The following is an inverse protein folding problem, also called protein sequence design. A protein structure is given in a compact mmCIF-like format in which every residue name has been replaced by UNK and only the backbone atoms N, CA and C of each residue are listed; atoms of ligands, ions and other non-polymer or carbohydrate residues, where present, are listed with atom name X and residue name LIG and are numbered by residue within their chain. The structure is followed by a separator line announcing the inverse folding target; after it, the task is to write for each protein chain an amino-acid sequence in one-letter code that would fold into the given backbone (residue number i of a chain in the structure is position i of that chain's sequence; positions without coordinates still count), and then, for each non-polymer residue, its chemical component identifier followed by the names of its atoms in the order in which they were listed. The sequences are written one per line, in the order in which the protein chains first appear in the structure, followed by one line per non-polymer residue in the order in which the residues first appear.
data_IF_970980392586
#
_entry.id   IF_970980392586
#
_cell.length_a   1.000
_cell.length_b   1.000
_cell.length_c   1.000
_cell.angle_alpha   90.00
_cell.angle_beta   90.00
_cell.angle_gamma   90.00
#
_symmetry.space_group_name_H-M   'P 1'
#
loop_
_entity.id
_entity.type
_entity.pdbx_description
1 polymer ?
#
# COMPACT_ATOMS: atom_id res chain seq x y z
N UNK A 1 -6.30 -56.96 42.21
CA UNK A 1 -5.46 -57.76 43.28
C UNK A 1 -4.50 -58.61 42.47
N UNK A 2 -3.25 -58.52 42.42
CA UNK A 2 -2.23 -59.44 42.44
C UNK A 2 -1.83 -59.52 40.94
N UNK A 3 -0.67 -59.43 40.16
CA UNK A 3 0.32 -59.90 41.15
C UNK A 3 0.70 -61.28 39.66
N UNK A 4 1.80 -61.77 38.96
CA UNK A 4 3.03 -61.08 38.80
C UNK A 4 3.57 -62.20 37.73
N UNK A 5 4.49 -61.79 36.42
CA UNK A 5 5.66 -62.42 36.13
C UNK A 5 6.05 -63.48 35.42
N UNK A 6 6.43 -64.01 34.32
CA UNK A 6 7.25 -64.98 34.41
C UNK A 6 7.48 -65.31 32.94
N UNK A 7 8.76 -64.82 31.68
CA UNK A 7 10.14 -64.32 31.85
C UNK A 7 10.76 -65.19 30.64
N UNK A 8 11.38 -64.97 29.85
CA UNK A 8 12.11 -65.68 28.57
C UNK A 8 12.43 -66.36 27.82
N UNK A 9 12.57 -66.31 26.44
CA UNK A 9 14.41 -66.32 25.95
C UNK A 9 14.00 -66.20 24.25
N UNK A 10 15.26 -65.36 23.92
CA UNK A 10 16.27 -65.46 23.24
C UNK A 10 16.39 -66.61 21.86
N UNK A 11 16.44 -66.50 20.44
CA UNK A 11 17.66 -67.09 19.74
C UNK A 11 17.32 -66.61 18.05
N UNK A 12 18.40 -65.79 17.76
CA UNK A 12 19.16 -65.68 16.65
C UNK A 12 19.57 -67.01 15.31
N UNK A 13 19.01 -66.56 14.00
CA UNK A 13 20.07 -66.71 13.30
C UNK A 13 19.64 -66.42 11.61
N UNK A 14 21.02 -66.08 11.04
CA UNK A 14 20.92 -65.53 9.52
C UNK A 14 20.80 -66.50 8.70
N UNK A 15 20.19 -66.06 7.49
CA UNK A 15 20.42 -66.74 6.40
C UNK A 15 21.05 -66.13 5.17
N UNK A 16 22.00 -66.28 4.76
CA UNK A 16 22.90 -65.66 3.63
C UNK A 16 22.41 -66.08 2.11
N UNK A 17 22.71 -64.93 1.47
CA UNK A 17 22.48 -65.55 0.02
C UNK A 17 23.59 -66.23 -1.02
N UNK A 18 22.47 -67.02 -1.71
CA UNK A 18 23.44 -67.47 -2.38
C UNK A 18 21.99 -67.56 -4.01
N UNK A 19 22.92 -66.99 -5.37
CA UNK A 19 22.51 -66.95 -6.57
C UNK A 19 21.80 -68.40 -7.33
N UNK A 20 20.76 -67.82 -8.50
CA UNK A 20 20.76 -68.35 -9.24
C UNK A 20 19.64 -67.62 -10.31
N UNK A 21 19.60 -67.03 -11.79
CA UNK A 21 18.22 -66.67 -12.61
C UNK A 21 18.42 -65.64 -13.54
N UNK A 22 18.92 -65.61 -14.24
CA UNK A 22 19.12 -64.25 -15.26
C UNK A 22 17.40 -64.38 -16.44
N UNK A 23 17.18 -63.08 -16.15
CA UNK A 23 16.28 -62.63 -17.59
C UNK A 23 14.94 -63.23 -18.14
N UNK A 24 13.99 -62.78 -18.07
CA UNK A 24 13.79 -61.31 -19.37
C UNK A 24 12.05 -61.55 -18.93
N UNK A 25 11.92 -60.08 -19.11
CA UNK A 25 10.72 -59.72 -20.02
C UNK A 25 9.37 -59.10 -18.60
N UNK A 26 9.70 -57.55 -18.70
CA UNK A 26 8.43 -56.79 -18.43
C UNK A 26 7.08 -56.22 -17.42
N UNK A 27 7.97 -56.10 -16.03
CA UNK A 27 6.88 -56.03 -15.22
C UNK A 27 6.20 -54.65 -15.58
N UNK A 28 4.61 -54.81 -15.56
CA UNK A 28 4.25 -53.96 -15.21
C UNK A 28 3.67 -53.35 -13.83
N UNK A 29 4.56 -52.67 -12.97
CA UNK A 29 4.14 -52.62 -11.67
C UNK A 29 3.91 -50.74 -11.28
N UNK A 30 2.80 -51.09 -10.92
CA UNK A 30 1.74 -49.87 -9.72
C UNK A 30 2.71 -49.20 -9.35
N UNK A 31 2.08 -47.56 -9.58
CA UNK A 31 2.52 -46.23 -8.98
C UNK A 31 1.76 -46.48 -7.64
N UNK A 32 2.55 -45.95 -6.80
CA UNK A 32 2.59 -45.29 -5.46
C UNK A 32 4.16 -44.83 -5.47
N UNK A 33 3.30 -43.43 -5.68
CA UNK A 33 4.11 -42.38 -4.69
C UNK A 33 2.88 -40.95 -4.09
N UNK A 34 3.22 -40.07 -3.20
CA UNK A 34 4.32 -40.24 -2.16
C UNK A 34 3.40 -39.71 -1.16
N UNK A 35 3.72 -40.06 0.37
CA UNK A 35 3.23 -39.32 1.66
C UNK A 35 4.47 -37.73 1.70
N UNK A 36 4.31 -37.06 0.93
CA UNK A 36 4.94 -35.49 0.88
C UNK A 36 4.67 -34.38 0.38
N UNK A 37 4.08 -33.86 1.07
CA UNK A 37 3.71 -32.10 1.12
C UNK A 37 4.61 -31.67 2.16
N UNK A 38 5.61 -30.97 1.60
CA UNK A 38 6.04 -30.13 2.23
C UNK A 38 5.24 -28.87 2.30
N UNK A 39 4.57 -28.41 3.12
CA UNK A 39 3.77 -27.26 3.29
C UNK A 39 4.49 -26.25 2.91
N UNK A 40 4.11 -26.09 1.75
CA UNK A 40 4.48 -24.68 1.07
C UNK A 40 4.22 -23.71 1.57
N UNK A 41 5.38 -22.81 2.63
CA UNK A 41 5.40 -21.76 3.30
C UNK A 41 5.15 -20.68 2.52
N UNK A 42 3.59 -20.15 2.49
CA UNK A 42 3.31 -19.03 1.63
C UNK A 42 3.91 -17.95 2.85
N UNK A 43 5.04 -17.23 1.76
CA UNK A 43 5.95 -16.22 2.54
C UNK A 43 4.86 -14.76 1.90
N UNK A 44 4.16 -14.39 3.11
CA UNK A 44 3.15 -13.09 3.17
C UNK A 44 3.98 -11.99 2.94
N UNK A 45 5.20 -12.35 3.71
CA UNK A 45 6.73 -10.69 3.57
C UNK A 45 7.80 -11.79 2.64
N UNK A 46 8.48 -10.64 2.21
CA UNK A 46 9.72 -11.37 2.04
C UNK A 46 10.54 -10.11 1.92
N UNK A 47 11.27 -9.92 2.90
CA UNK A 47 12.91 -9.25 3.38
C UNK A 47 13.61 -9.09 3.20
N UNK A 48 14.61 -8.18 2.81
CA UNK A 48 16.26 -7.75 2.79
C UNK A 48 16.36 -7.11 3.71
N UNK A 49 17.47 -6.67 3.94
CA UNK A 49 18.32 -5.60 5.15
C UNK A 49 17.39 -4.32 5.16
N UNK A 50 17.28 -3.68 4.54
CA UNK A 50 16.70 -2.67 4.35
C UNK A 50 15.51 -2.36 3.46
N UNK A 51 14.40 -3.22 2.82
CA UNK A 51 12.99 -3.54 2.32
C UNK A 51 12.13 -4.68 2.66
N UNK A 52 11.03 -4.36 2.92
CA UNK A 52 10.12 -5.31 3.29
C UNK A 52 8.73 -5.29 2.11
N UNK A 53 8.75 -6.43 1.33
CA UNK A 53 7.85 -7.12 0.45
C UNK A 53 6.46 -7.27 0.88
N UNK A 54 5.55 -6.93 0.94
CA UNK A 54 4.09 -7.16 0.89
C UNK A 54 3.92 -8.36 -0.62
N UNK A 55 4.04 -9.60 -0.04
CA UNK A 55 4.32 -10.48 -1.26
C UNK A 55 2.97 -11.11 -1.99
N UNK A 56 2.15 -10.00 -2.63
CA UNK A 56 1.09 -10.77 -3.48
C UNK A 56 0.63 -9.49 -4.28
N UNK A 57 -0.22 -9.96 -5.29
CA UNK A 57 -0.52 -9.08 -6.35
C UNK A 57 -2.00 -8.82 -6.53
N UNK A 58 -2.67 -9.34 -5.57
CA UNK A 58 -4.18 -9.83 -5.39
C UNK A 58 -4.71 -8.43 -4.64
N UNK A 59 -4.69 -6.85 -4.66
CA UNK A 59 -5.40 -6.30 -3.93
C UNK A 59 -6.16 -6.33 -2.23
N UNK A 60 -7.00 -7.15 -2.44
CA UNK A 60 -7.48 -7.94 -1.08
C UNK A 60 -6.60 -8.11 -0.24
N UNK A 61 -5.64 -8.85 -0.84
CA UNK A 61 -4.98 -9.50 0.01
C UNK A 61 -3.75 -8.37 0.16
N UNK A 62 -3.57 -7.77 0.04
CA UNK A 62 -2.27 -6.53 0.13
C UNK A 62 -2.98 -6.03 0.99
N UNK A 63 -4.37 -5.62 0.91
CA UNK A 63 -4.93 -4.37 1.69
C UNK A 63 -4.85 -5.24 3.55
N UNK A 64 -5.48 -6.36 2.93
CA UNK A 64 -5.30 -7.55 4.22
C UNK A 64 -3.96 -7.36 5.19
N UNK A 65 -2.87 -7.86 4.20
CA UNK A 65 -1.25 -7.78 4.73
C UNK A 65 -0.87 -6.57 5.25
N UNK A 66 -1.13 -5.43 4.55
CA UNK A 66 -0.99 -3.89 4.64
C UNK A 66 -1.49 -3.71 6.18
N UNK A 67 -2.74 -3.61 6.39
CA UNK A 67 -3.52 -4.01 7.84
C UNK A 67 -2.82 -4.63 8.85
N UNK A 68 -2.45 -5.62 8.77
CA UNK A 68 -1.75 -6.61 9.29
C UNK A 68 0.01 -6.21 9.92
N UNK A 69 0.20 -5.40 8.94
CA UNK A 69 1.42 -4.71 9.09
C UNK A 69 1.63 -3.52 9.98
N UNK A 70 0.76 -3.11 9.92
CA UNK A 70 0.21 -1.68 10.43
C UNK A 70 -0.71 -1.00 11.96
N UNK A 71 -1.51 -2.37 11.61
CA UNK A 71 -2.69 -2.19 12.85
C UNK A 71 -2.46 -3.54 13.18
N UNK A 72 -1.58 -4.39 14.04
CA UNK A 72 -1.67 -5.55 14.78
C UNK A 72 -2.59 -5.81 15.84
N UNK A 73 -3.55 -5.11 16.02
CA UNK A 73 -4.85 -5.24 16.80
C UNK A 73 -4.63 -6.58 18.08
N UNK A 74 -3.61 -6.20 18.42
CA UNK A 74 -2.99 -6.84 19.86
C UNK A 74 -3.37 -6.74 21.05
N UNK A 75 -3.47 -5.23 21.28
CA UNK A 75 -3.63 -4.36 22.21
C UNK A 75 -4.74 -3.00 21.63
N UNK A 76 -5.64 -2.63 22.59
CA UNK A 76 -6.00 -1.20 22.32
C UNK A 76 -5.49 -0.38 21.53
N UNK A 77 -4.28 -0.54 21.95
CA UNK A 77 -3.24 1.20 21.03
C UNK A 77 -2.98 0.43 19.70
N UNK A 78 -2.78 -0.10 19.44
CA UNK A 78 -2.78 -1.16 17.90
C UNK A 78 -3.55 -1.43 17.05
N UNK A 79 -4.84 -1.37 17.17
CA UNK A 79 -6.67 -0.80 16.63
C UNK A 79 -6.80 0.01 15.99
N UNK A 80 -7.27 0.12 15.06
CA UNK A 80 -7.61 1.10 14.01
C UNK A 80 -8.84 1.98 14.97
N UNK A 81 -9.16 2.93 14.57
CA UNK A 81 -10.21 3.36 15.13
C UNK A 81 -11.39 3.54 14.02
N UNK A 82 -11.33 3.26 12.80
CA UNK A 82 -12.50 2.90 11.78
C UNK A 82 -11.94 2.14 10.92
N UNK A 83 -12.55 1.67 9.65
CA UNK A 83 -11.89 0.57 8.47
C UNK A 83 -12.83 2.08 7.30
N UNK A 84 -12.07 2.29 6.46
CA UNK A 84 -12.62 2.48 5.31
C UNK A 84 -12.72 1.53 4.17
N UNK A 85 -13.80 0.80 3.85
CA UNK A 85 -14.24 0.17 3.09
C UNK A 85 -14.57 0.38 1.57
N UNK A 86 -14.10 -0.07 0.28
CA UNK A 86 -14.58 0.59 -1.07
C UNK A 86 -14.41 -0.49 -2.16
N UNK A 87 -15.13 -0.10 -3.06
CA UNK A 87 -15.03 -1.46 -4.55
C UNK A 87 -13.75 -1.55 -4.81
N UNK A 88 -12.56 -2.95 -4.71
CA UNK A 88 -11.65 -2.71 -5.67
C UNK A 88 -11.62 -2.54 -6.96
N UNK A 89 -12.92 -2.37 -7.57
CA UNK A 89 -12.49 -2.33 -9.34
C UNK A 89 -13.00 -1.30 -9.81
N UNK A 90 -12.92 0.21 -8.92
CA UNK A 90 -12.96 1.28 -9.37
C UNK A 90 -11.54 1.91 -8.13
N UNK A 91 -10.54 2.16 -9.08
CA UNK A 91 -9.26 2.72 -8.36
C UNK A 91 -9.62 4.58 -8.28
N UNK A 92 -10.22 4.98 -8.91
CA UNK A 92 -10.53 6.39 -8.83
C UNK A 92 -11.24 6.74 -6.74
N UNK A 93 -12.39 6.01 -7.05
CA UNK A 93 -12.96 5.93 -5.67
C UNK A 93 -12.54 5.12 -4.70
N UNK A 94 -11.24 4.49 -4.78
CA UNK A 94 -10.62 3.37 -3.90
C UNK A 94 -9.58 4.84 -3.45
N UNK A 95 -8.86 5.33 -4.59
CA UNK A 95 -7.97 6.24 -4.32
C UNK A 95 -7.75 7.59 -3.74
N UNK A 96 -9.24 8.41 -4.05
CA UNK A 96 -10.09 9.42 -3.24
C UNK A 96 -9.95 8.91 -1.42
N UNK A 97 -10.49 7.87 -1.65
CA UNK A 97 -11.12 7.25 0.27
C UNK A 97 -9.75 7.13 0.55
N UNK A 98 -8.06 6.92 0.22
CA UNK A 98 -7.15 6.87 0.71
C UNK A 98 -7.34 8.07 2.10
N UNK A 99 -7.68 9.21 1.58
CA UNK A 99 -7.79 10.90 2.68
C UNK A 99 -8.45 10.75 4.25
N UNK A 100 -9.02 9.45 4.27
CA UNK A 100 -10.25 8.97 5.50
C UNK A 100 -8.70 8.00 6.36
N UNK A 101 -7.59 7.10 5.77
CA UNK A 101 -7.12 6.94 6.60
C UNK A 101 -6.11 7.28 7.90
N UNK A 102 -5.68 8.36 7.92
CA UNK A 102 -5.27 8.85 8.84
C UNK A 102 -6.03 9.66 9.95
N UNK A 103 -7.14 10.56 9.37
CA UNK A 103 -8.56 11.07 9.71
C UNK A 103 -9.51 11.15 9.44
N UNK A 104 -10.78 10.40 9.88
CA UNK A 104 -11.21 10.29 11.19
C UNK A 104 -10.64 9.17 11.73
N UNK A 105 -10.13 8.00 10.61
CA UNK A 105 -10.36 6.32 10.86
C UNK A 105 -9.02 6.12 11.29
N UNK A 106 -7.72 6.80 11.34
CA UNK A 106 -6.48 5.94 11.93
C UNK A 106 -6.71 4.75 11.90
N UNK A 107 -6.77 3.93 10.21
CA UNK A 107 -7.04 2.82 9.87
C UNK A 107 -7.05 2.84 8.39
N UNK A 108 -7.05 1.19 8.31
CA UNK A 108 -6.74 0.76 6.37
C UNK A 108 -7.74 1.06 6.00
N UNK A 109 -7.58 1.25 4.47
CA UNK A 109 -8.37 1.16 3.48
C UNK A 109 -8.88 -0.40 3.42
N UNK A 110 -9.40 -0.90 3.17
CA UNK A 110 -10.12 -2.44 2.81
C UNK A 110 -10.73 -2.68 1.78
N UNK A 111 -11.01 -3.46 0.84
CA UNK A 111 -11.77 -3.72 -0.52
C UNK A 111 -13.36 -4.57 -0.31
N UNK A 112 -14.14 -4.31 -0.79
CA UNK A 112 -15.48 -5.27 -1.38
C UNK A 112 -15.40 -5.08 -2.83
N UNK A 113 -16.12 -6.11 -3.29
CA UNK A 113 -16.52 -6.62 -4.85
C UNK A 113 -17.63 -5.99 -4.97
N UNK A 114 -18.19 -6.41 -6.25
CA UNK A 114 -19.77 -6.26 -6.63
C UNK A 114 -20.63 -7.17 -5.89
N UNK A 115 -19.91 -8.64 -5.52
CA UNK A 115 -20.53 -9.80 -4.85
C UNK A 115 -20.40 -9.34 -3.62
N UNK A 116 -20.25 -8.26 -3.05
CA UNK A 116 -20.27 -7.92 -1.36
C UNK A 116 -18.76 -8.10 -0.91
N UNK A 117 -18.65 -8.22 0.10
CA UNK A 117 -17.55 -8.31 1.27
C UNK A 117 -16.57 -9.53 1.22
N UNK A 118 -15.48 -9.99 0.70
CA UNK A 118 -14.68 -11.51 1.18
C UNK A 118 -14.99 -11.62 2.11
N UNK A 119 -14.59 -12.80 2.23
CA UNK A 119 -14.03 -13.55 3.64
C UNK A 119 -12.66 -13.25 3.80
N UNK A 120 -11.90 -12.57 3.03
CA UNK A 120 -10.49 -12.24 3.77
C UNK A 120 -10.47 -10.76 4.30
N UNK A 121 -11.26 -9.62 3.72
CA UNK A 121 -11.90 -8.61 4.48
C UNK A 121 -13.18 -9.07 5.92
N UNK A 122 -13.49 -9.73 5.58
CA UNK A 122 -14.53 -9.97 6.86
C UNK A 122 -13.55 -10.46 8.05
N UNK A 123 -12.60 -11.46 7.89
CA UNK A 123 -11.45 -11.79 8.78
C UNK A 123 -10.82 -11.28 9.12
N UNK A 124 -10.49 -9.85 8.63
CA UNK A 124 -9.62 -8.63 8.93
C UNK A 124 -10.30 -7.88 9.89
N UNK A 125 -11.87 -7.62 9.19
CA UNK A 125 -12.41 -6.76 10.34
C UNK A 125 -12.69 -6.97 11.30
N UNK A 126 -12.83 -8.67 12.00
CA UNK A 126 -13.29 -9.09 13.28
C UNK A 126 -11.93 -9.80 13.70
N UNK A 127 -10.48 -9.54 13.36
CA UNK A 127 -8.92 -9.60 13.55
C UNK A 127 -8.86 -7.94 14.18
N UNK A 128 -9.02 -6.58 13.25
CA UNK A 128 -9.13 -5.77 13.55
C UNK A 128 -9.69 -5.23 14.97
N UNK A 129 -11.09 -5.56 14.74
CA UNK A 129 -12.57 -4.68 15.88
C UNK A 129 -11.78 -3.45 15.98
N UNK A 130 -12.42 -2.26 15.08
CA UNK A 130 -12.14 -1.05 14.95
C UNK A 130 -12.99 -0.51 16.29
N UNK A 131 -12.27 0.30 16.62
CA UNK A 131 -13.02 1.26 18.41
C UNK A 131 -13.80 2.16 18.13
N UNK A 132 -14.45 2.50 16.97
CA UNK A 132 -15.22 3.75 17.31
C UNK A 132 -14.31 5.02 16.92
N UNK A 133 -14.36 5.88 15.72
CA UNK A 133 -13.26 6.59 15.51
C UNK A 133 -14.36 7.91 16.41
N UNK A 134 -14.03 8.61 17.68
CA UNK A 134 -14.69 9.45 18.53
C UNK A 134 -14.61 11.09 17.82
N UNK A 135 -14.21 11.35 16.84
CA UNK A 135 -14.61 12.68 16.21
C UNK A 135 -15.50 12.56 15.03
N UNK A 136 -15.90 11.01 15.34
CA UNK A 136 -16.88 10.91 14.21
C UNK A 136 -17.80 9.76 14.35
N UNK A 137 -18.37 10.14 15.83
CA UNK A 137 -19.78 9.83 16.42
C UNK A 137 -19.41 8.86 16.65
N UNK A 138 -18.02 7.80 16.62
CA UNK A 138 -17.90 6.45 17.26
C UNK A 138 -18.13 5.31 16.10
N UNK A 139 -17.94 5.74 14.66
CA UNK A 139 -18.11 4.77 13.96
C UNK A 139 -17.28 4.01 13.62
N UNK A 140 -17.38 2.80 12.96
CA UNK A 140 -16.73 1.77 13.04
C UNK A 140 -16.17 1.70 11.53
N UNK A 141 -17.15 1.88 10.23
CA UNK A 141 -17.09 1.51 9.35
C UNK A 141 -17.15 2.44 8.43
N UNK A 142 -16.46 2.94 7.50
CA UNK A 142 -17.38 4.28 6.63
C UNK A 142 -16.91 3.45 5.13
N UNK A 143 -18.61 3.19 4.36
CA UNK A 143 -18.86 2.86 3.26
C UNK A 143 -18.68 3.93 2.24
N UNK A 144 -17.49 3.38 1.00
CA UNK A 144 -17.04 4.37 -0.13
C UNK A 144 -17.57 4.10 -1.29
N UNK A 145 -18.51 5.05 -1.90
CA UNK A 145 -19.19 5.07 -3.52
C UNK A 145 -19.78 4.06 -3.64
N UNK A 146 -20.72 3.04 -4.74
CA UNK A 146 -21.78 2.19 -5.00
C UNK A 146 -21.36 0.92 -4.12
N UNK A 147 -21.94 0.99 -3.18
CA UNK A 147 -22.15 -0.33 -1.85
C UNK A 147 -22.71 -1.63 -2.45
N UNK A 148 -21.83 -2.69 -2.54
CA UNK A 148 -22.76 -4.06 -2.77
C UNK A 148 -24.09 -4.69 -2.35
N UNK A 149 -24.51 -5.32 -3.45
CA UNK A 149 -25.87 -5.65 -2.19
C UNK A 149 -25.57 -6.72 -0.99
N UNK A 150 -26.34 -6.31 -0.35
CA UNK A 150 -25.91 -7.31 0.97
C UNK A 150 -24.61 -6.53 1.97
N UNK A 151 -23.52 -5.69 1.66
CA UNK A 151 -22.21 -5.63 1.93
C UNK A 151 -22.48 -4.93 3.26
N UNK A 152 -23.68 -3.89 3.41
CA UNK A 152 -24.15 -3.44 5.17
C UNK A 152 -24.54 -4.49 5.73
N UNK A 153 -25.25 -5.57 5.36
CA UNK A 153 -26.05 -6.85 6.42
C UNK A 153 -24.57 -7.21 6.90
N UNK A 154 -23.67 -7.28 5.93
CA UNK A 154 -22.58 -8.00 6.28
C UNK A 154 -21.65 -7.64 7.24
N UNK A 155 -21.40 -6.36 7.55
CA UNK A 155 -21.42 -5.17 8.63
C UNK A 155 -21.83 -4.99 9.90
N UNK A 156 -23.39 -5.10 9.71
CA UNK A 156 -24.34 -5.42 10.60
C UNK A 156 -24.29 -6.83 11.45
N UNK A 157 -24.09 -7.55 10.48
CA UNK A 157 -23.57 -8.87 11.84
C UNK A 157 -22.89 -8.77 12.15
N UNK A 158 -21.39 -8.17 11.92
CA UNK A 158 -20.53 -7.70 12.81
C UNK A 158 -20.75 -7.48 13.56
N UNK A 159 -22.04 -6.36 14.36
CA UNK A 159 -22.49 -5.49 15.43
C UNK A 159 -21.33 -4.17 14.74
N UNK A 160 -20.83 -3.65 13.90
CA UNK A 160 -20.05 -2.88 13.44
C UNK A 160 -21.57 -1.58 13.52
N UNK A 161 -20.88 -0.24 13.82
CA UNK A 161 -21.37 1.21 13.74
C UNK A 161 -21.00 1.60 12.17
N UNK A 162 -21.81 1.87 11.30
CA UNK A 162 -21.45 2.11 9.88
C UNK A 162 -21.74 3.88 9.71
N UNK A 163 -21.14 4.01 8.69
CA UNK A 163 -21.78 5.56 7.74
C UNK A 163 -21.05 5.12 6.63
N UNK A 164 -21.57 6.04 5.29
CA UNK A 164 -21.65 5.90 3.90
C UNK A 164 -21.30 7.16 3.30
N UNK A 165 -20.18 7.39 2.24
CA UNK A 165 -20.23 8.09 1.13
C UNK A 165 -20.30 7.90 0.08
N UNK A 166 -21.93 8.44 -0.57
CA UNK A 166 -22.15 8.06 -1.30
C UNK A 166 -21.92 9.16 -2.89
N UNK A 167 -21.69 8.59 -3.92
CA UNK A 167 -21.82 9.86 -5.13
C UNK A 167 -22.41 9.04 -6.43
N UNK A 168 -22.24 9.72 -7.66
CA UNK A 168 -23.03 9.13 -8.87
C UNK A 168 -21.97 8.65 -9.86
N UNK A 169 -20.29 9.02 -9.53
CA UNK A 169 -19.28 8.42 -10.13
C UNK A 169 -17.89 9.29 -9.36
N UNK A 170 -16.93 8.90 -9.57
CA UNK A 170 -16.12 9.15 -9.04
C UNK A 170 -15.75 10.47 -8.25
N UNK A 171 -15.37 11.58 -9.40
CA UNK A 171 -15.52 12.98 -9.27
C UNK A 171 -16.42 13.13 -8.17
N UNK A 172 -17.74 12.96 -8.67
CA UNK A 172 -18.89 13.15 -7.17
C UNK A 172 -18.47 12.49 -6.36
N UNK A 173 -17.92 11.56 -5.95
CA UNK A 173 -17.57 10.35 -4.71
C UNK A 173 -16.23 11.26 -3.79
N UNK A 174 -15.38 11.63 -4.47
CA UNK A 174 -13.99 12.19 -4.10
C UNK A 174 -14.24 14.02 -3.86
N UNK A 175 -15.66 14.57 -4.46
CA UNK A 175 -15.94 15.68 -3.43
C UNK A 175 -16.52 15.67 -2.18
N UNK A 176 -17.78 14.05 -2.39
CA UNK A 176 -18.77 13.94 -1.08
C UNK A 176 -17.57 13.32 0.25
N UNK A 177 -16.26 12.84 -0.34
CA UNK A 177 -14.99 12.66 0.98
C UNK A 177 -14.46 13.63 1.26
N UNK A 178 -14.47 15.07 0.31
CA UNK A 178 -13.87 16.55 1.11
C UNK A 178 -14.72 16.91 1.97
N UNK A 179 -16.26 16.74 1.60
CA UNK A 179 -16.87 17.55 2.50
C UNK A 179 -17.30 16.68 3.80
N UNK A 180 -16.93 15.37 3.35
CA UNK A 180 -17.23 13.83 5.19
C UNK A 180 -16.00 14.70 5.52
N UNK A 181 -14.93 14.73 5.11
CA UNK A 181 -13.42 15.11 5.76
C UNK A 181 -13.93 16.33 6.57
N UNK A 182 -14.39 17.30 5.85
CA UNK A 182 -14.67 18.80 6.58
C UNK A 182 -15.45 18.95 7.58
N UNK A 183 -16.63 18.15 7.46
CA UNK A 183 -17.57 17.95 8.71
C UNK A 183 -17.09 17.20 10.09
N UNK A 184 -16.33 16.02 9.30
CA UNK A 184 -15.54 15.35 10.68
C UNK A 184 -14.41 16.23 11.75
N UNK A 185 -13.76 16.69 10.49
CA UNK A 185 -12.33 17.42 11.41
C UNK A 185 -12.83 19.10 11.67
N UNK A 186 -13.99 19.52 10.97
CA UNK A 186 -14.40 21.19 11.66
C UNK A 186 -14.18 22.01 10.57
N UNK A 187 -13.07 21.65 9.52
CA UNK A 187 -12.70 22.75 9.28
C UNK A 187 -12.48 22.57 7.20
N UNK A 188 -12.99 22.79 6.30
CA UNK A 188 -12.39 22.62 5.03
C UNK A 188 -10.77 22.89 4.92
N UNK A 189 -10.20 22.22 4.11
CA UNK A 189 -8.60 22.23 3.62
C UNK A 189 -8.32 23.17 2.78
N UNK A 190 -7.82 23.71 2.89
CA UNK A 190 -7.57 24.96 1.43
C UNK A 190 -6.42 24.70 0.46
N UNK A 191 -5.86 23.88 0.51
CA UNK A 191 -4.58 23.11 0.29
C UNK A 191 -5.71 22.13 -0.67
N UNK A 192 -5.61 21.27 -2.15
CA UNK A 192 -6.05 20.31 -2.59
C UNK A 192 -5.06 20.16 -3.83
N UNK A 193 -4.63 18.68 -4.00
CA UNK A 193 -4.20 17.61 -4.70
C UNK A 193 -5.44 17.48 -6.49
N UNK A 194 -5.10 18.06 -7.28
CA UNK A 194 -5.89 17.49 -8.63
C UNK A 194 -5.31 16.71 -9.25
N UNK A 195 -5.68 15.54 -9.60
CA UNK A 195 -5.01 14.38 -10.66
C UNK A 195 -5.96 14.23 -11.51
N UNK A 196 -5.75 13.33 -12.48
CA UNK A 196 -6.42 12.88 -13.65
C UNK A 196 -7.06 11.40 -13.70
N UNK A 197 -8.34 11.75 -13.67
CA UNK A 197 -9.31 10.28 -13.72
C UNK A 197 -8.52 9.32 -14.56
N UNK A 198 -7.59 9.74 -15.33
CA UNK A 198 -7.14 9.14 -17.06
C UNK A 198 -6.37 8.33 -17.25
N UNK A 199 -5.31 8.95 -16.44
CA UNK A 199 -4.16 8.87 -16.04
C UNK A 199 -3.37 8.49 -14.67
N UNK A 200 -3.97 6.75 -13.92
CA UNK A 200 -3.40 7.28 -12.69
C UNK A 200 -2.08 6.71 -12.38
N UNK A 201 -1.29 6.52 -13.13
CA UNK A 201 0.45 6.35 -12.86
C UNK A 201 0.63 8.09 -12.55
N UNK A 202 0.14 8.95 -12.74
CA UNK A 202 0.54 10.33 -12.50
C UNK A 202 -0.15 10.79 -11.56
N UNK A 203 -1.40 10.21 -10.88
CA UNK A 203 -2.13 10.56 -9.83
C UNK A 203 -2.14 9.96 -8.65
N UNK A 204 -1.49 8.59 -8.90
CA UNK A 204 -1.58 7.97 -7.61
C UNK A 204 -0.22 8.26 -6.50
N UNK A 205 0.60 9.04 -7.02
CA UNK A 205 1.34 9.24 -5.95
C UNK A 205 0.85 10.43 -4.88
N UNK A 206 -0.01 10.92 -5.28
CA UNK A 206 -0.76 11.75 -4.16
C UNK A 206 -1.75 10.79 -3.36
N UNK A 207 -1.74 9.67 -3.32
CA UNK A 207 -2.53 8.68 -2.40
C UNK A 207 -1.94 8.19 -1.02
N UNK A 208 -0.41 8.31 -1.08
CA UNK A 208 0.54 8.26 -0.20
C UNK A 208 0.60 9.97 0.93
N UNK A 209 0.08 10.90 0.03
CA UNK A 209 0.41 12.15 0.30
C UNK A 209 -0.93 11.80 1.48
N UNK A 210 -2.07 11.80 0.69
CA UNK A 210 -3.75 12.12 1.34
C UNK A 210 -4.01 11.04 2.40
N UNK A 211 -3.18 9.57 1.96
CA UNK A 211 -3.45 9.25 3.73
C UNK A 211 -2.63 9.57 4.86
N UNK A 212 -2.13 10.38 5.11
CA UNK A 212 -1.68 11.18 6.15
C UNK A 212 -1.46 12.28 6.35
N UNK A 213 -2.39 13.22 5.31
CA UNK A 213 -2.07 14.76 5.61
C UNK A 213 -3.52 14.90 4.90
N UNK A 214 -4.34 16.04 5.59
CA UNK A 214 -5.92 16.89 5.30
C UNK A 214 -6.38 16.74 3.95
N UNK A 215 -5.35 17.30 3.15
CA UNK A 215 -5.18 17.54 1.68
C UNK A 215 -6.02 16.66 0.66
N UNK A 216 -7.73 16.81 0.12
CA UNK A 216 -8.53 16.62 -0.19
C UNK A 216 -7.65 15.69 -1.68
N UNK A 217 -8.14 14.47 -2.60
CA UNK A 217 -7.81 13.81 -3.90
C UNK A 217 -9.40 14.86 -4.87
N UNK A 218 -8.82 15.48 -5.47
CA UNK A 218 -10.05 15.71 -6.32
C UNK A 218 -9.33 15.63 -7.63
N UNK A 219 -10.52 15.32 -8.89
CA UNK A 219 -10.74 14.39 -10.19
C UNK A 219 -10.67 16.16 -11.16
N UNK A 220 -9.76 15.66 -12.15
CA UNK A 220 -10.42 16.17 -13.40
C UNK A 220 -10.11 14.96 -14.67
N UNK A 221 -10.63 14.95 -16.09
CA UNK A 221 -9.90 14.61 -17.24
C UNK A 221 -9.23 15.64 -17.65
N UNK A 222 -8.50 15.00 -19.04
CA UNK A 222 -7.36 15.79 -19.79
C UNK A 222 -7.80 16.63 -19.88
N UNK A 223 -8.80 17.44 -20.46
CA UNK A 223 -9.45 18.37 -21.27
C UNK A 223 -10.69 18.67 -20.65
N UNK A 224 -10.92 18.33 -19.15
CA UNK A 224 -12.44 18.70 -18.63
C UNK A 224 -12.59 18.97 -17.66
N UNK A 225 -12.45 20.06 -16.55
CA UNK A 225 -13.17 19.97 -14.91
C UNK A 225 -14.47 19.30 -14.68
N UNK A 226 -14.81 17.85 -14.15
CA UNK A 226 -16.18 17.75 -13.72
C UNK A 226 -16.38 18.74 -12.88
N UNK A 227 -18.07 19.35 -12.89
CA UNK A 227 -19.07 19.62 -11.93
C UNK A 227 -18.82 19.44 -10.77
N UNK A 228 -18.81 18.66 -9.91
CA UNK A 228 -18.07 18.17 -8.85
C UNK A 228 -17.07 18.67 -8.24
N UNK A 229 -15.55 18.41 -8.95
CA UNK A 229 -14.83 19.39 -8.71
C UNK A 229 -14.74 20.50 -8.85
N UNK A 230 -15.61 21.18 -9.76
CA UNK A 230 -15.86 22.67 -9.60
C UNK A 230 -16.31 22.90 -8.61
N UNK A 231 -17.24 22.66 -8.31
CA UNK A 231 -18.42 22.59 -6.85
C UNK A 231 -17.26 22.80 -5.48
N UNK A 232 -16.69 21.71 -5.55
CA UNK A 232 -15.65 21.23 -4.23
C UNK A 232 -14.52 22.54 -4.14
N UNK A 233 -14.14 22.88 -5.47
CA UNK A 233 -13.14 23.99 -5.79
C UNK A 233 -14.07 25.54 -5.39
N UNK A 234 -14.86 25.94 -5.46
CA UNK A 234 -15.75 27.01 -5.06
C UNK A 234 -16.31 26.95 -3.62
N UNK A 235 -16.09 25.87 -3.12
CA UNK A 235 -16.77 25.93 -1.21
C UNK A 235 -15.39 26.36 -0.53
N UNK A 236 -14.04 26.80 -1.28
CA UNK A 236 -13.04 27.50 -0.73
C UNK A 236 -12.76 29.25 -1.19
N UNK A 237 -13.76 29.28 -1.54
CA UNK A 237 -13.88 30.91 -1.76
C UNK A 237 -12.73 31.59 -2.65
N UNK A 238 -12.47 30.64 -3.78
CA UNK A 238 -11.33 31.49 -4.26
C UNK A 238 -10.03 31.53 -3.82
N UNK A 239 -9.61 30.87 -2.51
CA UNK A 239 -8.68 30.53 -2.06
C UNK A 239 -8.07 29.42 -1.78
N UNK A 240 -8.14 28.62 -2.76
CA UNK A 240 -7.88 27.00 -2.85
C UNK A 240 -6.33 27.19 -3.33
N UNK A 241 -5.87 26.37 -2.33
CA UNK A 241 -4.00 26.18 -2.69
C UNK A 241 -4.16 25.21 -3.99
N UNK A 242 -4.12 24.89 -5.16
CA UNK A 242 -4.39 24.00 -6.00
C UNK A 242 -3.12 23.47 -6.53
N UNK A 243 -2.83 21.68 -5.95
CA UNK A 243 -1.15 21.19 -6.61
C UNK A 243 -1.94 20.35 -7.71
N UNK A 244 -1.58 20.99 -8.64
CA UNK A 244 -2.01 20.04 -10.27
C UNK A 244 -0.53 18.75 -10.40
N UNK A 245 -1.08 17.59 -10.38
CA UNK A 245 -0.04 16.56 -10.69
C UNK A 245 -0.21 15.59 -11.98
N UNK A 246 0.94 15.85 -12.87
CA UNK A 246 0.87 15.31 -13.81
C UNK A 246 1.27 16.11 -14.92
N UNK A 247 2.27 15.71 -16.00
CA UNK A 247 2.65 16.50 -17.50
C UNK A 247 1.15 17.05 -18.33
N UNK A 248 1.54 18.08 -18.85
CA UNK A 248 0.44 18.60 -20.03
C UNK A 248 -0.59 17.54 -20.70
N UNK A 249 0.36 16.10 -20.96
CA UNK A 249 -0.21 15.14 -21.35
C UNK A 249 -1.52 14.45 -20.71
N UNK A 250 -1.56 14.55 -19.46
CA UNK A 250 -2.33 14.03 -18.65
C UNK A 250 -3.45 15.03 -18.40
N UNK A 251 -2.93 16.37 -17.66
CA UNK A 251 -4.41 17.66 -17.69
C UNK A 251 -3.22 18.82 -18.20
N UNK A 252 -4.48 19.14 -19.45
CA UNK A 252 -4.02 20.32 -20.23
C UNK A 252 -3.52 21.24 -19.85
N UNK A 253 -2.76 22.44 -20.34
CA UNK A 253 -2.76 23.53 -20.31
C UNK A 253 -4.06 24.75 -20.05
N UNK A 254 -5.05 24.17 -21.16
CA UNK A 254 -6.47 24.96 -20.72
C UNK A 254 -7.51 24.60 -19.74
N UNK A 255 -7.08 23.08 -18.75
CA UNK A 255 -7.48 22.95 -17.65
C UNK A 255 -7.12 23.78 -16.32
N UNK A 256 -5.69 23.69 -16.36
CA UNK A 256 -4.78 24.58 -15.50
C UNK A 256 -5.40 25.75 -15.44
N UNK A 257 -5.59 26.09 -16.87
CA UNK A 257 -5.58 27.66 -16.88
C UNK A 257 -6.93 28.27 -16.39
N UNK A 258 -8.16 27.02 -16.71
CA UNK A 258 -9.65 27.07 -15.75
C UNK A 258 -9.18 27.41 -14.27
N UNK A 259 -8.38 25.90 -13.81
CA UNK A 259 -8.29 25.90 -11.97
C UNK A 259 -7.71 27.20 -12.11
N UNK A 260 -7.20 27.90 -12.43
CA UNK A 260 -6.85 29.52 -12.10
C UNK A 260 -8.57 30.37 -11.40
N UNK A 261 -9.61 30.10 -11.92
CA UNK A 261 -10.40 30.61 -11.35
C UNK A 261 -11.09 30.41 -9.98
N UNK A 262 -10.36 29.28 -9.43
CA UNK A 262 -10.74 28.98 -8.00
C UNK A 262 -9.78 29.22 -6.80
N UNK A 263 -8.54 29.69 -7.56
CA UNK A 263 -7.53 29.81 -6.87
C UNK A 263 -6.19 29.89 -7.50
N UNK A 264 -4.76 29.75 -6.66
CA UNK A 264 -3.60 29.36 -7.04
C UNK A 264 -3.23 28.12 -7.32
N UNK A 265 -2.37 28.15 -8.49
CA UNK A 265 -2.02 26.70 -9.40
C UNK A 265 -1.26 26.07 -9.43
N UNK A 266 -0.75 25.57 -9.04
CA UNK A 266 1.23 24.80 -9.00
C UNK A 266 0.85 23.38 -9.79
N UNK A 267 1.38 23.17 -10.25
CA UNK A 267 1.80 21.93 -11.63
C UNK A 267 2.66 21.19 -10.86
N UNK A 268 3.11 20.10 -10.28
CA UNK A 268 3.79 19.17 -10.42
C UNK A 268 3.89 17.97 -10.96
N UNK A 269 5.00 17.84 -11.42
CA UNK A 269 5.21 17.27 -13.11
C UNK A 269 6.22 17.10 -13.55
N UNK A 270 6.86 15.37 -13.76
CA UNK A 270 7.96 14.76 -14.34
C UNK A 270 7.51 14.15 -15.83
N UNK A 271 8.67 14.04 -16.37
CA UNK A 271 8.88 13.64 -17.51
C UNK A 271 7.81 12.76 -18.42
N UNK A 272 8.22 11.08 -17.08
CA UNK A 272 7.33 10.35 -17.49
C UNK A 272 6.77 9.75 -16.06
N UNK A 273 6.42 8.67 -15.49
CA UNK A 273 5.54 8.32 -14.00
C UNK A 273 6.30 8.27 -13.21
N UNK A 274 7.88 7.81 -13.90
CA UNK A 274 8.92 7.66 -12.51
C UNK A 274 9.11 8.70 -12.16
N UNK A 275 10.16 9.53 -12.96
CA UNK A 275 9.89 11.27 -12.64
C UNK A 275 9.44 12.37 -12.09
N UNK A 276 8.26 11.88 -12.43
CA UNK A 276 6.76 12.38 -12.13
C UNK A 276 6.43 12.20 -10.34
N UNK A 277 6.85 11.00 -9.84
CA UNK A 277 6.68 10.50 -8.69
C UNK A 277 7.99 10.93 -8.06
N UNK A 278 8.91 10.79 -8.20
CA UNK A 278 10.22 11.48 -7.62
C UNK A 278 9.81 13.24 -7.21
N UNK A 279 9.46 13.85 -8.41
CA UNK A 279 9.09 15.22 -8.41
C UNK A 279 7.69 15.43 -7.23
N UNK A 280 7.03 14.41 -7.34
CA UNK A 280 6.27 14.84 -6.10
C UNK A 280 7.00 14.64 -4.68
N UNK A 281 7.89 13.28 -4.40
CA UNK A 281 8.25 13.07 -3.12
C UNK A 281 9.12 14.34 -2.79
N UNK A 282 9.91 14.98 -3.95
CA UNK A 282 10.35 16.05 -2.98
C UNK A 282 10.09 17.70 -3.12
N UNK A 283 8.84 18.07 -3.99
CA UNK A 283 8.42 18.81 -3.90
C UNK A 283 8.13 19.78 -2.01
N UNK A 284 8.27 20.97 -2.25
CA UNK A 284 7.66 21.73 -1.03
C UNK A 284 7.10 23.13 -1.02
N UNK A 285 5.45 23.04 -0.73
CA UNK A 285 5.39 24.51 -0.61
C UNK A 285 5.78 24.67 1.11
N UNK A 286 6.55 25.77 1.43
CA UNK A 286 6.45 25.88 2.42
C UNK A 286 5.39 27.24 2.70
N UNK A 287 5.10 27.88 2.02
CA UNK A 287 4.15 28.85 2.18
C UNK A 287 2.73 28.09 2.71
N UNK A 288 2.03 26.74 2.33
CA UNK A 288 1.20 26.39 2.27
C UNK A 288 1.66 25.21 3.46
N UNK A 289 2.44 24.95 3.68
CA UNK A 289 3.01 23.67 4.11
C UNK A 289 2.67 22.51 3.71
N UNK A 290 2.84 22.45 2.25
CA UNK A 290 2.39 21.11 1.43
C UNK A 290 3.85 20.22 0.64
N UNK A 291 3.44 19.56 1.12
CA UNK A 291 4.06 18.44 -0.10
C UNK A 291 5.42 17.87 0.99
N UNK A 292 6.40 16.71 0.50
CA UNK A 292 6.64 15.38 1.69
C UNK A 292 8.30 16.26 1.79
N UNK A 293 9.45 17.27 0.47
CA UNK A 293 10.07 18.01 0.96
C UNK A 293 11.42 17.03 1.26
N UNK A 294 10.81 15.84 0.72
CA UNK A 294 12.01 14.76 0.55
C UNK A 294 12.93 14.85 -0.13
N UNK A 295 14.43 15.44 0.36
CA UNK A 295 15.69 16.03 -0.51
C UNK A 295 17.20 15.89 0.80
N UNK A 296 16.87 14.95 1.58
CA UNK A 296 17.94 14.72 1.94
C UNK A 296 18.02 13.60 2.75
N UNK A 297 19.61 12.99 3.05
CA UNK A 297 19.39 11.61 3.41
C UNK A 297 18.60 11.07 4.55
N UNK A 298 17.90 9.84 4.75
CA UNK A 298 17.52 9.02 5.61
C UNK A 298 15.65 8.92 5.75
N UNK A 299 15.46 8.53 4.53
CA UNK A 299 13.91 8.62 4.32
C UNK A 299 13.25 7.35 4.26
N UNK A 300 12.24 6.82 3.91
CA UNK A 300 11.68 5.73 3.54
C UNK A 300 10.34 5.76 2.44
N UNK A 301 10.21 4.72 1.62
CA UNK A 301 9.68 4.49 0.39
C UNK A 301 9.26 3.53 0.17
N UNK A 302 7.62 3.86 -0.60
CA UNK A 302 6.74 2.79 -0.98
C UNK A 302 6.96 2.48 -2.68
N UNK A 303 7.60 1.42 -2.83
CA UNK A 303 7.73 1.57 -3.92
C UNK A 303 6.89 0.56 -4.95
N UNK A 304 6.56 0.58 -6.17
CA UNK A 304 5.87 -0.36 -6.84
C UNK A 304 5.94 -0.36 -8.30
N UNK A 305 5.15 -0.81 -9.39
CA UNK A 305 5.60 -0.71 -10.47
C UNK A 305 4.08 -0.04 -10.93
N UNK A 306 4.57 1.30 -12.15
CA UNK A 306 3.10 1.86 -12.79
C UNK A 306 1.83 1.42 -12.84
N UNK A 307 1.60 -0.01 -13.55
CA UNK A 307 1.03 -0.50 -13.67
C UNK A 307 0.20 -1.25 -12.25
N UNK A 308 0.45 -1.29 -11.35
CA UNK A 308 -0.26 -1.76 -9.61
C UNK A 308 -0.90 -0.66 -9.58
N UNK A 309 -1.44 -0.59 -10.20
CA UNK A 309 -2.89 0.64 -9.64
C UNK A 309 -3.40 0.10 -8.30
N UNK A 310 -4.26 -0.90 -7.80
CA UNK A 310 -5.02 -0.78 -6.68
C UNK A 310 -4.16 -1.72 -5.64
N UNK A 311 -2.57 -1.90 -5.83
CA UNK A 311 -1.51 -2.38 -5.25
C UNK A 311 -1.31 -1.20 -4.72
N UNK A 312 -1.04 -0.25 -5.06
CA UNK A 312 -0.44 1.58 -4.81
C UNK A 312 -1.32 2.23 -4.04
N UNK A 313 -2.88 1.85 -3.95
CA UNK A 313 -3.71 2.06 -3.24
C UNK A 313 -4.13 1.36 -1.70
N UNK A 314 -3.81 0.04 -1.71
CA UNK A 314 -3.57 -1.02 -0.99
C UNK A 314 -2.07 -0.93 0.35
N UNK A 315 -1.22 0.12 -0.40
CA UNK A 315 0.05 0.31 0.29
C UNK A 315 -0.10 1.80 0.82
N UNK A 316 -1.35 2.90 0.69
CA UNK A 316 -1.21 4.18 0.75
C UNK A 316 -0.54 4.11 2.62
N UNK A 317 -1.61 3.44 3.49
CA UNK A 317 -1.37 2.92 4.62
C UNK A 317 0.40 3.16 5.29
N UNK A 318 1.26 3.08 4.49
CA UNK A 318 2.69 2.71 4.90
C UNK A 318 3.12 4.37 4.86
N UNK A 319 2.50 5.28 4.39
CA UNK A 319 2.23 6.91 4.39
C UNK A 319 2.12 7.36 5.76
N UNK A 320 1.22 6.63 6.28
CA UNK A 320 0.57 7.37 7.67
C UNK A 320 1.54 6.65 8.81
N UNK A 321 1.31 5.16 9.28
CA UNK A 321 1.79 4.52 10.11
C UNK A 321 3.32 3.28 9.62
N UNK A 322 3.67 3.79 8.12
CA UNK A 322 4.80 3.01 7.75
C UNK A 322 6.33 4.13 7.55
N UNK A 323 5.89 5.24 8.39
CA UNK A 323 7.41 5.69 8.52
C UNK A 323 7.76 6.85 7.63
N UNK A 324 5.92 7.05 7.25
CA UNK A 324 5.82 8.59 6.27
C UNK A 324 6.76 8.16 4.55
N UNK A 325 6.02 7.49 4.21
CA UNK A 325 6.55 6.91 2.53
C UNK A 325 5.82 7.30 1.53
N UNK A 326 6.55 8.33 0.85
CA UNK A 326 5.96 8.60 -0.45
C UNK A 326 5.90 7.71 -1.22
N UNK A 327 4.97 7.33 -2.33
CA UNK A 327 5.30 6.37 -3.15
C UNK A 327 5.98 6.79 -4.48
N UNK A 328 6.99 5.79 -5.01
CA UNK A 328 7.86 6.02 -6.10
C UNK A 328 7.54 4.97 -6.96
N UNK A 329 7.84 4.97 -8.09
CA UNK A 329 7.50 3.76 -8.79
C UNK A 329 9.13 3.22 -9.79
N UNK A 330 9.25 1.68 -9.93
CA UNK A 330 10.26 1.51 -9.94
C UNK A 330 9.76 0.60 -11.38
N UNK A 331 10.60 0.02 -11.78
CA UNK A 331 10.19 -1.01 -13.32
C UNK A 331 10.19 -2.62 -12.51
N UNK A 332 9.90 -3.46 -13.17
CA UNK A 332 9.75 -5.10 -12.50
C UNK A 332 11.40 -5.42 -12.50
N UNK A 333 12.24 -4.93 -13.46
CA UNK A 333 13.51 -5.90 -13.64
C UNK A 333 13.99 -4.86 -12.64
N UNK A 334 14.13 -3.59 -12.46
CA UNK A 334 15.12 -2.54 -11.23
C UNK A 334 14.51 -1.29 -11.45
N UNK A 335 15.67 -0.41 -10.54
CA UNK A 335 15.24 1.06 -10.96
C UNK A 335 15.46 2.09 -12.13
N UNK A 336 14.88 2.91 -12.44
CA UNK A 336 14.77 3.85 -13.82
C UNK A 336 15.99 4.88 -13.33
N UNK A 337 16.19 5.22 -14.28
CA UNK A 337 17.39 6.76 -13.94
C UNK A 337 17.11 7.21 -13.01
N UNK A 338 15.74 8.14 -13.32
CA UNK A 338 15.32 9.08 -12.07
C UNK A 338 14.73 8.45 -10.60
N UNK A 339 14.68 7.28 -10.51
CA UNK A 339 14.56 6.57 -9.23
C UNK A 339 16.08 6.19 -8.69
N UNK A 340 16.97 5.47 -9.40
CA UNK A 340 18.16 5.55 -8.97
C UNK A 340 19.08 7.05 -8.70
N UNK A 341 18.74 7.90 -9.37
CA UNK A 341 19.48 9.34 -9.00
C UNK A 341 19.19 9.78 -7.63
N UNK A 342 17.56 9.25 -7.43
CA UNK A 342 16.70 9.84 -6.11
C UNK A 342 17.07 8.96 -5.11
N UNK A 343 17.35 7.80 -5.25
CA UNK A 343 18.08 6.95 -3.95
C UNK A 343 19.24 7.12 -3.64
N UNK A 344 19.96 7.90 -4.41
CA UNK A 344 21.37 7.96 -4.11
C UNK A 344 22.00 9.60 -3.55
N UNK A 345 20.45 10.20 -3.63
CA UNK A 345 20.75 11.83 -2.68
C UNK A 345 20.17 11.33 -1.47
N UNK A 346 19.39 10.35 -1.29
CA UNK A 346 18.71 9.70 -0.18
C UNK A 346 19.27 9.01 0.81
N UNK A 347 20.80 8.39 0.10
CA UNK A 347 21.28 7.33 0.91
C UNK A 347 21.97 8.34 2.10
N UNK A 348 21.80 7.69 3.02
CA UNK A 348 22.90 7.87 4.46
C UNK A 348 24.31 7.64 4.90
N UNK A 349 25.06 8.57 5.16
CA UNK A 349 26.53 8.68 5.38
C UNK A 349 26.62 8.52 6.44
N UNK A 350 27.60 7.69 6.93
CA UNK A 350 28.32 7.65 8.49
C UNK A 350 29.90 8.34 8.08
N UNK A 351 30.21 8.36 9.65
CA UNK A 351 31.72 8.72 9.89
C UNK A 351 32.51 7.79 10.92
N UNK A 352 31.84 7.40 11.77
CA UNK A 352 32.53 6.52 12.74
C UNK A 352 31.94 5.15 12.44
N UNK A 353 30.90 5.15 12.63
CA UNK A 353 29.85 3.85 12.87
C UNK A 353 28.05 3.72 11.89
N UNK A 354 28.04 2.52 11.36
CA UNK A 354 26.80 2.38 10.65
C UNK A 354 25.55 2.91 11.11
N UNK A 355 25.40 2.54 12.80
CA UNK A 355 24.73 2.61 13.96
C UNK A 355 24.26 4.01 13.91
N UNK A 356 24.77 4.99 13.86
CA UNK A 356 24.75 6.72 14.17
C UNK A 356 23.46 7.10 12.84
N UNK A 357 23.00 6.10 11.80
CA UNK A 357 22.03 6.61 11.18
C UNK A 357 22.03 7.92 10.67
N UNK A 358 21.08 8.42 9.74
CA UNK A 358 19.55 7.71 9.85
C UNK A 358 19.62 6.29 8.98
N UNK A 359 18.66 5.79 8.38
CA UNK A 359 18.55 4.37 7.60
C UNK A 359 17.36 4.72 6.60
N UNK A 360 17.26 4.28 5.38
CA UNK A 360 16.00 4.23 4.83
C UNK A 360 15.71 2.63 5.07
N UNK A 361 14.44 2.89 4.31
CA UNK A 361 13.20 1.75 3.72
C UNK A 361 12.47 1.63 3.31
N UNK A 362 12.55 0.80 1.85
CA UNK A 362 11.43 0.54 1.17
C UNK A 362 10.55 -0.91 1.66
N UNK A 363 9.06 -0.18 1.53
CA UNK A 363 8.20 -1.15 1.45
C UNK A 363 7.90 -0.90 -0.09
N UNK A 364 7.85 -2.73 -0.35
CA UNK A 364 7.51 -3.42 -1.85
C UNK A 364 6.03 -3.53 -1.72
N UNK A 365 5.64 -3.81 -3.09
CA UNK A 365 4.65 -4.16 -3.21
C UNK A 365 4.10 -4.91 -4.03
N UNK A 366 3.31 -6.02 -4.04
CA UNK A 366 3.63 -6.96 -5.60
C UNK A 366 4.34 -8.62 -5.15
N UNK A 367 3.88 -9.52 -5.91
CA UNK A 367 4.54 -10.71 -5.40
C UNK A 367 6.13 -10.54 -6.71
N UNK A 368 6.69 -11.67 -6.99
CA UNK A 368 8.26 -11.84 -8.12
C UNK A 368 8.04 -11.40 -9.13
N UNK A 369 6.53 -11.76 -9.91
CA UNK A 369 6.03 -11.76 -10.98
C UNK A 369 5.30 -10.03 -11.56
N UNK A 370 5.29 -9.31 -10.33
CA UNK A 370 5.21 -7.69 -10.25
C UNK A 370 6.01 -7.20 -10.16
N UNK A 371 7.45 -7.21 -9.44
CA UNK A 371 8.79 -6.84 -9.03
C UNK A 371 9.51 -8.31 -8.69
N UNK A 372 10.22 -8.34 -9.95
CA UNK A 372 11.57 -8.95 -9.43
C UNK A 372 11.96 -9.25 -8.05
N UNK A 373 13.38 -10.25 -7.79
CA UNK A 373 13.80 -10.63 -6.38
C UNK A 373 14.94 -9.77 -6.95
N UNK A 374 15.65 -9.54 -8.35
CA UNK A 374 16.45 -8.78 -8.57
C UNK A 374 16.36 -7.18 -8.67
N UNK A 375 15.04 -6.79 -8.76
CA UNK A 375 15.20 -5.55 -8.62
C UNK A 375 14.80 -5.22 -6.98
N UNK A 376 14.09 -5.95 -6.18
CA UNK A 376 14.35 -6.08 -4.80
C UNK A 376 15.70 -5.97 -4.16
N UNK A 377 16.65 -6.64 -4.27
CA UNK A 377 18.12 -6.74 -4.25
C UNK A 377 18.49 -5.37 -4.94
N UNK A 378 18.44 -4.71 -5.79
CA UNK A 378 18.88 -3.72 -6.57
C UNK A 378 18.95 -2.55 -5.48
N UNK A 379 17.20 -2.23 -5.06
CA UNK A 379 16.61 -1.75 -3.96
C UNK A 379 17.18 -1.44 -2.53
N UNK A 380 17.26 -2.88 -2.09
CA UNK A 380 17.81 -2.56 -1.33
C UNK A 380 19.20 -2.44 -0.78
N UNK A 381 20.57 -2.68 -1.70
CA UNK A 381 21.37 -2.02 -2.32
C UNK A 381 22.07 -0.54 -1.89
N UNK A 382 21.05 0.13 -2.67
CA UNK A 382 20.42 1.90 -3.14
C UNK A 382 20.27 1.99 -1.71
N UNK A 383 19.49 1.79 -0.76
CA UNK A 383 19.11 2.24 0.37
C UNK A 383 20.59 2.15 1.43
N UNK A 384 21.40 1.31 1.12
CA UNK A 384 22.54 1.04 1.93
C UNK A 384 23.08 2.28 2.29
N UNK A 385 23.11 2.75 4.18
CA UNK A 385 24.44 3.30 4.63
C UNK A 385 25.61 3.06 4.26
N UNK A 386 26.37 4.07 3.91
CA UNK A 386 27.66 4.20 3.64
C UNK A 386 28.94 4.90 4.02
N UNK A 387 30.36 4.59 4.29
CA UNK A 387 31.01 5.34 4.84
C UNK A 387 31.47 6.79 3.74
N UNK A 388 31.26 7.95 4.40
CA UNK A 388 31.37 9.37 3.72
C UNK A 388 33.10 9.05 3.44
N UNK A 389 33.97 8.22 3.59
CA UNK A 389 34.91 8.00 3.00
C UNK A 389 35.32 7.60 2.00
N UNK A 390 33.71 6.48 1.14
CA UNK A 390 33.75 6.10 0.49
C UNK A 390 34.84 4.52 -0.16
N UNK A 391 35.14 4.23 1.58
CA UNK A 391 35.27 2.90 1.47
C UNK A 391 34.13 1.83 1.58
N UNK A 392 34.28 0.44 1.52
CA UNK A 392 33.59 -0.74 1.72
C UNK A 392 32.78 -0.62 2.92
N UNK A 393 31.42 -0.02 3.14
CA UNK A 393 31.02 -0.38 4.64
C UNK A 393 30.87 -1.74 5.26
N UNK A 394 31.45 -2.45 4.96
CA UNK A 394 31.75 -4.18 5.71
C UNK A 394 33.09 -4.18 5.70
N UNK A 395 34.38 -3.57 4.77
CA UNK A 395 35.50 -3.53 5.56
C UNK A 395 35.93 -3.34 6.71
N UNK A 396 35.73 -3.91 7.73
CA UNK A 396 37.08 -4.15 8.66
C UNK A 396 36.59 -3.57 10.09
N UNK A 397 35.79 -3.70 10.74
CA UNK A 397 36.23 -3.08 12.89
C UNK A 397 37.75 -3.49 12.84
#
# INVERSE_FOLDING_TARGET
MNKNIWTTALTTILLGAALAGCSAGNNSTSAQPDNGSPATVSAPWLATKNTTRINTSDPIQAAVLVSQTLWTAETKSNRPASVVLTDVSSWQIAAASTDLIHHPSNGPVLFFTKDGIPEATLTELKRLKPMGAESNNGIQAVLVGPVAEGAEEQLEKLGLKIDKIEGKNAADIAKSIDDYYAKVSGSLPQSVIIGSMDSPEYTLPAVNWIAHMPEPLLYVSKDVIPAATAEALKARNGSAAIYLLGPTSAVSADVEAQLKEYGSVTRISGDDPYANAVAFARFKDESNGFGWGITTPGHNLSVLTPDSTMLAIAAAPFSHLGKHAPLVFTEKDGLPDSLMNYTMELQPKFKDSPAEGPYNHAWLTGDTGTLTNGAQSEIDDMLEISPASGANPHSGH
#
